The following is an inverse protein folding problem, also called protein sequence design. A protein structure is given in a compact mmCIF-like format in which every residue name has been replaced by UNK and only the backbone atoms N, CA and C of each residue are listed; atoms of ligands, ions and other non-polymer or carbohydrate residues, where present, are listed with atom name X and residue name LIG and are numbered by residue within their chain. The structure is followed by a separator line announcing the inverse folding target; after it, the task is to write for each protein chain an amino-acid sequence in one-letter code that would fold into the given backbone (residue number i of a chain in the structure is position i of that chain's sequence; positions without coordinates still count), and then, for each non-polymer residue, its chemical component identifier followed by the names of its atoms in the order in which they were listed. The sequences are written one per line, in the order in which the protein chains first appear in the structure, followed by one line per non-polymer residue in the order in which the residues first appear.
data_IF_569315845215
#
_entry.id   IF_569315845215
#
_cell.length_a   1.000
_cell.length_b   1.000
_cell.length_c   1.000
_cell.angle_alpha   90.00
_cell.angle_beta   90.00
_cell.angle_gamma   90.00
#
_symmetry.space_group_name_H-M   'P 1'
#
loop_
_entity.id
_entity.type
_entity.pdbx_description
1 polymer ?
#
# COMPACT_ATOMS: atom_id res chain seq x y z
N UNK A 1 75.73 15.42 0.19
CA UNK A 1 76.27 16.03 1.63
C UNK A 1 75.25 16.56 2.08
N UNK A 2 74.86 16.34 3.31
CA UNK A 2 74.88 17.46 4.76
C UNK A 2 73.81 18.93 4.67
N UNK A 3 72.50 18.50 5.55
CA UNK A 3 72.01 18.74 6.49
C UNK A 3 72.12 20.50 6.44
N UNK A 4 70.95 20.76 7.29
CA UNK A 4 70.38 22.24 7.59
C UNK A 4 69.94 23.03 6.97
N UNK A 5 68.42 23.13 7.24
CA UNK A 5 67.43 24.12 8.88
C UNK A 5 67.58 25.03 9.38
N UNK A 6 66.73 25.71 9.00
CA UNK A 6 66.75 26.85 10.36
C UNK A 6 65.38 27.85 9.21
N UNK A 7 64.31 27.72 10.12
CA UNK A 7 63.35 27.85 11.18
C UNK A 7 62.78 29.47 11.03
N UNK A 8 61.29 29.31 10.52
CA UNK A 8 60.12 30.19 11.13
C UNK A 8 60.12 32.00 11.12
N UNK A 9 59.08 32.05 10.73
CA UNK A 9 58.25 33.44 10.53
C UNK A 9 56.63 32.84 10.28
N UNK A 10 55.89 33.16 11.64
CA UNK A 10 53.98 33.18 11.30
C UNK A 10 53.67 34.36 10.71
N UNK A 11 52.67 33.75 9.84
CA UNK A 11 51.59 34.82 9.49
C UNK A 11 50.15 34.15 8.75
N UNK A 12 49.44 34.25 9.32
CA UNK A 12 48.06 33.78 8.76
C UNK A 12 47.14 34.50 7.70
N UNK A 13 47.15 34.22 6.81
CA UNK A 13 45.88 35.19 6.17
C UNK A 13 44.62 33.91 6.05
N UNK A 14 43.82 34.72 6.65
CA UNK A 14 42.41 34.18 6.41
C UNK A 14 41.71 34.46 4.91
N UNK A 15 40.90 33.71 4.07
CA UNK A 15 39.78 34.25 2.97
C UNK A 15 38.83 33.59 3.32
N UNK A 16 38.27 35.00 3.77
CA UNK A 16 36.67 34.73 4.54
C UNK A 16 35.53 34.51 2.85
N UNK A 17 34.90 33.63 2.86
CA UNK A 17 34.03 33.29 2.20
C UNK A 17 32.50 34.14 2.80
N UNK A 18 32.09 35.13 1.54
CA UNK A 18 31.37 36.26 2.09
C UNK A 18 29.68 35.76 1.82
N UNK A 19 29.04 35.91 2.94
CA UNK A 19 28.10 35.55 3.09
C UNK A 19 27.22 36.63 2.69
N UNK A 20 25.98 36.91 1.79
CA UNK A 20 25.27 38.05 0.92
C UNK A 20 25.07 38.62 1.94
N UNK A 21 25.14 39.90 1.86
CA UNK A 21 24.83 41.49 2.85
C UNK A 21 23.75 41.41 3.69
N UNK A 22 22.75 40.33 2.71
CA UNK A 22 21.03 40.33 3.62
C UNK A 22 20.94 39.34 4.50
N UNK A 23 21.94 38.38 4.38
CA UNK A 23 21.85 36.41 5.42
C UNK A 23 22.73 38.09 6.69
N UNK A 24 23.31 38.60 6.68
CA UNK A 24 24.56 38.97 7.50
C UNK A 24 23.89 40.13 8.66
N UNK A 25 22.69 40.51 8.20
CA UNK A 25 22.11 41.31 9.16
C UNK A 25 21.01 40.63 9.65
N UNK A 26 20.19 39.23 9.15
CA UNK A 26 19.40 38.74 10.02
C UNK A 26 19.88 37.77 10.55
N UNK A 27 21.33 37.21 10.57
CA UNK A 27 22.24 36.76 11.80
C UNK A 27 22.28 37.24 13.01
N UNK A 28 22.85 38.85 12.72
CA UNK A 28 23.15 39.86 13.91
C UNK A 28 21.93 40.23 14.29
N UNK A 29 20.64 39.95 14.51
CA UNK A 29 19.51 40.12 15.06
C UNK A 29 18.90 38.80 15.82
N UNK A 30 19.12 37.73 15.52
CA UNK A 30 19.11 36.33 16.09
C UNK A 30 20.02 36.71 17.31
N UNK A 31 21.27 37.10 17.61
CA UNK A 31 22.10 36.81 18.44
C UNK A 31 21.55 37.62 19.47
N UNK A 32 20.05 38.58 19.66
CA UNK A 32 19.80 39.52 20.61
C UNK A 32 18.63 39.13 21.25
N UNK A 33 18.44 37.77 21.10
CA UNK A 33 17.23 36.54 22.39
C UNK A 33 15.94 37.15 22.15
N UNK A 34 15.89 36.87 21.27
CA UNK A 34 14.10 36.22 21.59
C UNK A 34 13.30 35.17 20.91
N UNK A 35 13.08 33.47 21.38
CA UNK A 35 12.74 32.82 21.56
C UNK A 35 11.45 32.56 20.49
N UNK A 36 10.67 34.04 20.52
CA UNK A 36 9.56 34.28 19.73
C UNK A 36 9.33 34.19 18.42
N UNK A 37 10.98 34.21 17.70
CA UNK A 37 10.94 34.79 16.18
C UNK A 37 11.20 33.36 15.47
N UNK A 38 11.43 31.93 16.13
CA UNK A 38 11.79 30.86 15.51
C UNK A 38 10.97 30.35 14.51
N UNK A 39 9.71 31.31 14.30
CA UNK A 39 8.61 30.87 13.10
C UNK A 39 9.19 31.81 12.05
N UNK A 40 10.00 32.43 11.83
CA UNK A 40 9.97 33.50 10.61
C UNK A 40 11.73 33.03 10.18
N UNK A 41 12.38 32.02 10.68
CA UNK A 41 13.22 31.66 9.57
C UNK A 41 12.94 30.48 8.44
N UNK A 42 13.06 30.52 7.08
CA UNK A 42 12.40 29.99 6.51
C UNK A 42 13.50 28.66 6.42
N UNK A 43 12.42 27.58 6.27
CA UNK A 43 12.93 26.04 6.71
C UNK A 43 14.22 26.02 5.72
N UNK A 44 14.37 26.32 4.52
CA UNK A 44 15.34 26.09 3.71
C UNK A 44 16.86 26.54 4.15
N UNK A 45 16.82 27.92 5.10
CA UNK A 45 18.07 28.47 5.76
C UNK A 45 18.33 27.77 6.79
N UNK A 46 17.64 27.41 7.72
CA UNK A 46 17.33 25.78 9.15
C UNK A 46 18.29 24.96 8.38
N UNK A 47 17.44 24.33 6.95
CA UNK A 47 18.22 23.19 6.66
C UNK A 47 19.63 23.47 6.07
N UNK A 48 20.21 24.85 5.25
CA UNK A 48 21.28 24.92 5.24
C UNK A 48 22.20 25.17 5.92
N UNK A 49 22.00 25.41 7.33
CA UNK A 49 22.59 25.47 8.38
C UNK A 49 22.99 23.89 9.04
N UNK A 50 21.85 23.57 9.22
CA UNK A 50 22.43 21.82 9.55
C UNK A 50 23.79 21.41 8.57
N UNK A 51 23.04 21.39 7.21
CA UNK A 51 24.35 20.58 6.15
C UNK A 51 25.82 21.92 6.36
N UNK A 52 26.02 22.62 6.68
CA UNK A 52 27.34 23.50 7.28
C UNK A 52 27.76 23.20 7.83
N UNK A 53 26.60 22.47 8.96
CA UNK A 53 27.77 22.17 10.25
C UNK A 53 27.94 20.75 9.87
N UNK A 54 26.72 19.53 9.19
CA UNK A 54 27.61 18.35 9.00
C UNK A 54 29.05 18.68 7.84
N UNK A 55 29.03 19.33 7.27
CA UNK A 55 30.34 19.28 6.24
C UNK A 55 31.10 19.39 7.61
N UNK A 56 31.20 20.82 8.50
CA UNK A 56 32.30 21.24 9.16
C UNK A 56 32.81 19.99 9.98
N UNK A 57 31.52 19.43 10.28
CA UNK A 57 31.88 18.31 11.66
C UNK A 57 32.44 16.66 11.06
N UNK A 58 32.08 16.14 9.98
CA UNK A 58 32.19 15.06 9.28
C UNK A 58 33.31 15.05 7.92
N UNK A 59 33.87 16.53 7.39
CA UNK A 59 34.07 16.57 6.26
C UNK A 59 33.64 16.27 5.07
N UNK A 60 32.66 15.90 4.96
CA UNK A 60 31.56 15.00 4.12
C UNK A 60 31.79 16.29 2.57
N UNK A 61 32.59 16.02 1.66
CA UNK A 61 32.81 17.05 0.45
C UNK A 61 31.25 16.77 -0.37
N UNK A 62 30.81 17.33 -0.36
CA UNK A 62 29.57 17.54 -1.19
C UNK A 62 29.62 18.67 -1.95
N UNK A 63 29.54 18.60 -3.15
CA UNK A 63 29.43 19.65 -4.48
C UNK A 63 28.37 20.51 -3.96
N UNK A 64 28.67 21.73 -4.67
CA UNK A 64 27.62 22.85 -4.49
C UNK A 64 26.30 22.60 -5.53
N UNK A 65 26.50 21.75 -6.76
CA UNK A 65 25.29 21.06 -7.68
C UNK A 65 24.90 20.28 -6.49
N UNK A 66 25.14 19.28 -6.10
CA UNK A 66 24.79 18.28 -5.42
C UNK A 66 24.11 18.54 -4.04
N UNK A 67 24.65 20.16 -3.36
CA UNK A 67 24.13 20.70 -2.56
C UNK A 67 22.78 20.65 -2.95
N UNK A 68 22.77 21.59 -4.03
CA UNK A 68 21.33 22.20 -4.60
C UNK A 68 20.43 21.26 -4.75
N UNK A 69 21.30 19.87 -5.64
CA UNK A 69 19.63 19.05 -5.42
C UNK A 69 19.43 18.66 -4.54
N UNK A 70 19.76 18.23 -3.39
CA UNK A 70 19.94 18.14 -1.82
C UNK A 70 18.85 18.76 -1.16
N UNK A 71 18.69 20.40 -1.32
CA UNK A 71 18.39 21.53 -1.34
C UNK A 71 16.84 21.67 -1.89
N UNK A 72 16.94 20.79 -3.22
CA UNK A 72 15.56 20.87 -4.01
C UNK A 72 14.37 19.98 -3.65
N UNK A 73 15.60 18.65 -3.42
CA UNK A 73 14.86 17.41 -3.34
C UNK A 73 14.08 17.60 -1.99
N UNK A 74 14.42 18.27 -0.83
CA UNK A 74 14.44 18.66 0.50
C UNK A 74 13.69 19.99 0.82
N UNK A 75 13.97 20.81 -0.11
CA UNK A 75 12.53 22.11 -0.29
C UNK A 75 11.08 21.71 -0.63
N UNK A 76 11.41 20.14 -1.67
CA UNK A 76 9.97 19.19 -2.13
C UNK A 76 9.38 18.91 -1.06
N UNK A 77 9.85 18.16 -0.19
CA UNK A 77 9.88 17.15 0.86
C UNK A 77 9.45 18.28 2.04
N UNK A 78 9.96 19.31 2.46
CA UNK A 78 9.89 20.19 2.99
C UNK A 78 8.43 20.61 2.94
N UNK A 79 8.22 21.22 2.30
CA UNK A 79 7.03 21.93 1.61
C UNK A 79 5.91 20.91 1.27
N UNK A 80 5.97 19.53 1.39
CA UNK A 80 4.91 18.59 1.42
C UNK A 80 5.02 18.38 3.01
N UNK A 81 5.59 18.23 3.55
CA UNK A 81 5.66 18.38 5.04
C UNK A 81 4.45 19.83 5.44
N UNK A 82 5.07 20.98 5.14
CA UNK A 82 4.07 22.29 5.53
C UNK A 82 2.39 21.74 4.99
N UNK A 83 2.51 21.44 3.84
CA UNK A 83 1.15 21.44 2.97
C UNK A 83 0.04 19.99 4.04
N UNK A 84 1.14 19.18 4.50
CA UNK A 84 0.58 18.36 5.56
C UNK A 84 0.11 18.54 6.89
N UNK A 85 1.40 19.43 7.31
CA UNK A 85 1.45 19.97 8.89
C UNK A 85 -0.03 21.09 8.79
N UNK A 86 -0.27 21.45 7.87
CA UNK A 86 -1.17 23.15 7.50
C UNK A 86 -2.41 22.11 7.59
N UNK A 87 -2.72 21.33 6.99
CA UNK A 87 -3.97 20.58 6.61
C UNK A 87 -4.38 19.39 8.03
N UNK A 88 -3.35 19.21 8.50
CA UNK A 88 -3.51 18.42 10.04
C UNK A 88 -4.12 19.07 10.87
N UNK A 89 -2.78 20.41 11.00
CA UNK A 89 -3.89 21.69 12.13
C UNK A 89 -5.17 22.21 11.92
N UNK A 90 -5.54 22.03 10.48
CA UNK A 90 -6.58 22.58 10.52
C UNK A 90 -7.70 21.81 10.74
N UNK A 91 -7.41 20.44 10.67
CA UNK A 91 -8.44 19.20 10.47
C UNK A 91 -8.19 18.59 12.07
N UNK A 92 -7.05 18.33 13.00
CA UNK A 92 -7.16 17.69 13.92
C UNK A 92 -8.12 17.67 14.95
N UNK A 93 -8.90 18.84 14.89
CA UNK A 93 -10.22 18.42 15.86
C UNK A 93 -11.43 18.05 15.47
N UNK A 94 -11.24 17.59 13.80
CA UNK A 94 -12.18 16.82 13.06
C UNK A 94 -12.25 15.18 12.74
N UNK A 95 -10.88 15.54 12.41
CA UNK A 95 -10.95 13.78 11.96
C UNK A 95 -9.90 13.29 13.18
N UNK A 96 -10.17 12.17 13.25
CA UNK A 96 -9.12 11.17 14.32
C UNK A 96 -8.30 10.98 13.51
N UNK A 97 -7.10 10.54 13.32
CA UNK A 97 -5.52 10.41 12.35
C UNK A 97 -5.31 9.31 12.99
N UNK A 98 -5.46 9.41 14.77
CA UNK A 98 -4.87 7.73 15.06
C UNK A 98 -5.68 6.32 14.67
N UNK A 99 -7.09 6.91 14.45
CA UNK A 99 -8.34 5.61 13.48
C UNK A 99 -8.10 5.52 12.38
N UNK A 100 -6.97 6.60 11.59
CA UNK A 100 -6.88 6.12 9.95
C UNK A 100 -5.21 5.54 9.96
N UNK A 101 -4.66 5.86 10.97
CA UNK A 101 -3.38 5.57 10.84
C UNK A 101 -3.73 3.52 11.04
N UNK A 102 -4.50 3.43 12.09
CA UNK A 102 -4.57 2.37 12.40
C UNK A 102 -5.45 1.45 11.50
N UNK A 103 -6.37 2.08 10.48
CA UNK A 103 -6.82 1.47 9.17
C UNK A 103 -5.71 1.30 8.34
N UNK A 104 -5.08 2.30 8.40
CA UNK A 104 -3.85 1.80 7.24
C UNK A 104 -2.82 0.45 7.50
N UNK A 105 -2.83 0.62 8.75
CA UNK A 105 -2.07 -0.50 9.44
C UNK A 105 -2.76 -2.02 9.45
N UNK A 106 -3.90 -1.69 9.35
CA UNK A 106 -4.69 -3.16 9.43
C UNK A 106 -4.78 -3.53 8.03
N UNK A 107 -5.05 -2.60 7.14
CA UNK A 107 -4.67 -3.50 5.33
C UNK A 107 -3.31 -3.66 4.79
N UNK A 108 -2.14 -3.35 5.97
CA UNK A 108 -1.02 -3.86 5.21
C UNK A 108 -0.52 -4.81 6.27
N UNK A 109 -0.99 -4.85 7.30
CA UNK A 109 -0.58 -5.91 8.26
C UNK A 109 -0.51 -7.40 8.02
N UNK A 110 -1.56 -7.70 7.17
CA UNK A 110 -2.07 -8.98 6.62
C UNK A 110 -0.76 -9.77 5.86
N UNK A 111 0.36 -8.59 5.41
CA UNK A 111 1.47 -8.58 4.49
C UNK A 111 3.00 -8.39 4.95
N UNK A 112 2.52 -7.52 6.37
CA UNK A 112 3.68 -7.05 6.99
C UNK A 112 4.07 -7.34 8.62
N UNK A 113 3.14 -8.30 8.84
CA UNK A 113 3.74 -9.09 9.93
C UNK A 113 3.78 -9.79 10.07
N UNK A 114 5.39 -9.85 10.05
CA UNK A 114 6.29 -11.02 10.07
C UNK A 114 6.49 -11.51 11.30
N UNK A 115 6.76 -12.96 11.04
CA UNK A 115 7.12 -14.02 12.17
C UNK A 115 8.31 -13.19 12.84
N UNK A 116 8.57 -13.03 14.00
CA UNK A 116 9.82 -13.40 14.29
C UNK A 116 10.18 -14.32 15.31
N UNK A 117 11.53 -15.15 14.59
CA UNK A 117 11.90 -15.95 14.86
C UNK A 117 12.38 -15.82 16.06
N UNK A 118 12.45 -17.18 16.78
CA UNK A 118 12.55 -17.17 18.27
C UNK A 118 14.53 -17.14 18.43
N UNK A 119 14.86 -17.72 17.39
CA UNK A 119 16.40 -17.63 17.09
C UNK A 119 16.98 -17.20 15.54
N UNK A 120 17.97 -16.12 15.27
CA UNK A 120 18.50 -15.56 14.41
C UNK A 120 18.95 -16.41 13.32
N UNK A 121 19.14 -17.68 13.51
CA UNK A 121 19.80 -18.90 12.53
C UNK A 121 18.41 -19.45 11.77
N UNK A 122 17.08 -18.93 12.50
CA UNK A 122 16.08 -19.47 10.91
C UNK A 122 15.62 -18.48 10.41
N UNK A 123 16.17 -17.39 10.56
CA UNK A 123 15.83 -16.47 9.66
C UNK A 123 15.86 -16.46 7.92
N UNK A 124 17.72 -17.98 7.67
CA UNK A 124 17.96 -18.26 6.32
C UNK A 124 17.18 -19.19 6.29
N UNK A 125 16.23 -19.61 6.40
CA UNK A 125 14.93 -20.79 6.24
C UNK A 125 13.77 -20.58 5.75
N UNK A 126 13.92 -19.69 6.61
CA UNK A 126 12.54 -18.92 6.38
C UNK A 126 12.19 -18.91 4.76
N UNK A 127 11.36 -19.66 4.05
CA UNK A 127 10.61 -18.83 2.48
C UNK A 127 9.62 -17.96 2.80
N UNK A 128 9.42 -17.04 1.75
CA UNK A 128 8.22 -16.36 1.90
C UNK A 128 6.93 -16.40 2.39
N UNK A 129 6.55 -17.98 2.49
CA UNK A 129 5.15 -18.64 2.74
C UNK A 129 5.16 -18.97 4.53
N UNK A 130 6.29 -18.20 5.37
CA UNK A 130 5.86 -18.12 6.30
C UNK A 130 6.44 -16.25 7.08
N UNK A 131 6.81 -15.90 6.08
CA UNK A 131 7.51 -14.61 6.54
C UNK A 131 6.14 -13.35 7.02
N UNK A 132 4.81 -13.67 6.65
CA UNK A 132 3.81 -12.78 6.80
C UNK A 132 2.28 -13.59 6.99
N UNK A 133 1.43 -12.89 7.28
CA UNK A 133 -0.23 -13.91 7.49
C UNK A 133 -0.73 -14.24 6.51
N UNK A 134 -0.93 -13.85 5.53
CA UNK A 134 -0.84 -14.24 4.04
C UNK A 134 -0.64 -15.42 3.44
N UNK A 135 1.06 -15.52 3.91
CA UNK A 135 2.36 -16.11 3.13
C UNK A 135 1.98 -17.84 4.56
N UNK A 136 1.38 -17.61 5.48
CA UNK A 136 1.15 -18.36 6.50
C UNK A 136 0.24 -19.03 6.29
N UNK A 137 -0.85 -18.38 5.33
CA UNK A 137 -2.24 -19.23 5.43
C UNK A 137 -1.97 -19.97 3.75
N UNK A 138 -0.77 -19.74 3.10
CA UNK A 138 -0.50 -20.01 2.14
C UNK A 138 -1.38 -19.17 0.38
N UNK A 139 -1.48 -18.09 0.84
CA UNK A 139 -1.82 -17.53 -0.30
C UNK A 139 -0.78 -17.36 -1.38
N UNK A 140 -1.41 -17.12 -2.91
CA UNK A 140 -0.04 -16.96 -4.13
C UNK A 140 0.05 -15.93 -3.92
N UNK A 141 2.00 -15.86 -4.19
CA UNK A 141 2.97 -14.52 -4.05
C UNK A 141 2.28 -12.93 -5.30
N UNK A 142 1.19 -13.81 -5.83
CA UNK A 142 0.89 -13.17 -7.12
C UNK A 142 -0.52 -12.50 -6.08
N UNK A 143 -1.33 -13.32 -5.62
CA UNK A 143 -1.93 -12.34 -4.58
C UNK A 143 -1.86 -11.84 -3.33
N UNK A 144 -0.81 -12.01 -2.71
CA UNK A 144 -0.33 -11.11 -1.61
C UNK A 144 0.59 -9.54 -2.61
N UNK A 145 1.05 -10.03 -3.73
CA UNK A 145 1.49 -8.52 -4.51
C UNK A 145 0.17 -7.34 -4.25
N UNK A 146 -0.57 -8.43 -5.08
CA UNK A 146 -2.15 -7.12 -5.66
C UNK A 146 -2.65 -6.65 -4.48
N UNK A 147 -2.58 -7.24 -3.32
CA UNK A 147 -2.98 -6.60 -1.81
C UNK A 147 -1.80 -5.99 -1.72
N UNK A 148 -0.83 -6.01 -1.41
CA UNK A 148 0.41 -5.08 -1.14
C UNK A 148 0.56 -3.72 -1.71
N UNK A 149 0.59 -3.98 -2.96
CA UNK A 149 0.38 -2.50 -4.07
C UNK A 149 -1.04 -1.98 -3.56
N UNK A 150 -2.03 -2.53 -3.45
CA UNK A 150 -3.77 -2.05 -3.22
C UNK A 150 -3.12 -1.25 -1.62
N UNK A 151 -2.60 -2.04 -0.53
CA UNK A 151 -2.51 -1.21 0.64
C UNK A 151 -1.82 0.06 0.54
N UNK A 152 -0.36 -0.12 -0.72
CA UNK A 152 0.43 1.53 -0.87
C UNK A 152 -0.48 2.26 -1.53
N UNK A 153 -1.50 1.86 -2.30
CA UNK A 153 -2.31 2.65 -3.22
C UNK A 153 -3.50 3.42 -2.09
N UNK A 154 -3.71 2.91 -0.83
CA UNK A 154 -4.62 3.50 0.35
C UNK A 154 -3.30 4.38 0.85
N UNK A 155 -2.35 4.03 1.16
CA UNK A 155 -1.62 4.82 1.85
C UNK A 155 -1.01 6.24 1.21
N UNK A 156 -0.98 6.03 0.10
CA UNK A 156 -1.18 7.14 -1.26
C UNK A 156 -2.12 7.72 -1.33
N UNK A 157 -3.40 7.22 -1.15
CA UNK A 157 -4.29 8.29 -1.41
C UNK A 157 -4.89 8.89 -0.21
N UNK A 158 -4.41 8.34 0.96
CA UNK A 158 -4.04 9.34 2.80
C UNK A 158 -3.49 10.27 2.29
N UNK A 159 -2.23 10.21 1.85
CA UNK A 159 -1.09 11.12 2.06
C UNK A 159 -1.64 12.49 0.83
N UNK A 160 -2.33 12.02 -0.64
CA UNK A 160 -2.75 13.24 -1.12
C UNK A 160 -3.83 13.63 -0.59
N UNK A 161 -4.55 13.05 0.04
CA UNK A 161 -6.03 13.76 0.78
C UNK A 161 -5.20 14.80 1.69
N UNK A 162 -4.39 14.49 2.44
CA UNK A 162 -3.50 15.26 3.55
C UNK A 162 -2.64 16.26 2.69
N UNK A 163 -2.38 16.25 1.70
CA UNK A 163 -1.96 17.07 1.29
C UNK A 163 -2.53 17.95 -0.03
N UNK A 164 -3.93 18.02 0.43
CA UNK A 164 -5.03 18.93 -0.20
C UNK A 164 -4.84 18.62 -2.00
N UNK A 165 -4.75 17.32 -2.35
CA UNK A 165 -4.42 17.51 -3.73
C UNK A 165 -5.43 15.59 -4.18
N UNK A 166 -6.80 16.30 -3.65
CA UNK A 166 -7.80 15.36 -3.76
C UNK A 166 -8.32 14.48 -5.29
N UNK A 167 -7.37 15.46 -6.22
CA UNK A 167 -7.55 14.89 -7.56
C UNK A 167 -6.59 13.92 -8.12
N UNK A 168 -5.66 13.44 -7.44
CA UNK A 168 -4.69 11.97 -7.38
C UNK A 168 -5.58 10.86 -6.63
N UNK A 169 -6.05 11.45 -5.23
CA UNK A 169 -6.72 10.25 -4.53
C UNK A 169 -7.80 9.32 -5.15
N UNK A 170 -8.39 9.92 -6.04
CA UNK A 170 -9.62 9.19 -6.77
C UNK A 170 -8.77 8.34 -7.99
N UNK A 171 -7.70 8.00 -8.40
CA UNK A 171 -6.99 7.36 -9.05
C UNK A 171 -6.32 6.13 -8.36
N UNK A 172 -5.78 6.52 -7.22
CA UNK A 172 -5.42 5.82 -5.81
C UNK A 172 -6.21 4.74 -5.43
N UNK A 173 -7.63 5.07 -5.20
CA UNK A 173 -8.28 4.32 -4.64
C UNK A 173 -8.99 3.81 -5.77
N UNK A 174 -9.24 4.05 -6.74
CA UNK A 174 -9.62 3.05 -7.79
C UNK A 174 -8.35 2.07 -7.97
N UNK A 175 -7.25 2.16 -7.54
CA UNK A 175 -6.49 1.26 -8.25
C UNK A 175 -6.13 0.59 -7.39
N UNK A 176 -6.34 1.00 -5.73
CA UNK A 176 -6.48 0.01 -4.59
C UNK A 176 -7.91 -1.07 -4.70
N UNK A 177 -9.15 -0.34 -5.34
CA UNK A 177 -9.94 -1.43 -4.91
C UNK A 177 -9.67 -2.28 -6.18
N UNK A 178 -9.59 -1.86 -7.47
CA UNK A 178 -8.75 -2.99 -8.46
C UNK A 178 -8.34 -4.30 -8.17
N UNK A 179 -6.75 -4.03 -7.65
CA UNK A 179 -5.47 -4.23 -7.15
C UNK A 179 -5.91 -5.32 -5.86
N UNK A 180 -7.02 -4.85 -4.66
CA UNK A 180 -7.77 -5.86 -4.24
C UNK A 180 -8.12 -6.84 -4.38
N UNK A 181 -9.49 -6.76 -5.47
CA UNK A 181 -10.06 -7.48 -5.73
C UNK A 181 -9.54 -8.31 -6.76
N UNK A 182 -8.45 -8.25 -7.26
CA UNK A 182 -7.90 -9.14 -8.26
C UNK A 182 -7.11 -10.37 -7.32
N UNK A 183 -6.36 -9.78 -6.32
CA UNK A 183 -5.98 -10.89 -5.35
C UNK A 183 -6.35 -11.59 -4.49
N UNK A 184 -7.76 -10.89 -3.99
CA UNK A 184 -8.98 -12.38 -3.67
C UNK A 184 -9.66 -13.02 -4.92
N UNK A 185 -9.76 -12.35 -6.20
CA UNK A 185 -10.10 -13.18 -7.28
C UNK A 185 -9.19 -14.51 -7.45
N UNK A 186 -7.41 -14.01 -7.82
CA UNK A 186 -6.23 -14.49 -8.01
C UNK A 186 -6.92 -16.15 -6.25
N UNK A 187 -6.80 -15.90 -5.37
CA UNK A 187 -7.03 -17.10 -4.50
C UNK A 187 -8.35 -18.11 -4.55
N UNK A 188 -9.58 -17.35 -5.47
CA UNK A 188 -10.46 -18.20 -5.17
C UNK A 188 -10.60 -18.88 -6.21
N UNK A 189 -10.00 -18.50 -7.77
CA UNK A 189 -9.69 -19.19 -8.72
C UNK A 189 -8.31 -20.66 -8.62
N UNK A 190 -7.33 -20.39 -7.59
CA UNK A 190 -6.55 -21.64 -7.31
C UNK A 190 -7.20 -22.27 -6.40
N UNK A 191 -8.17 -22.18 -5.90
CA UNK A 191 -9.34 -23.34 -4.97
C UNK A 191 -9.81 -24.02 -6.62
N UNK A 192 -9.91 -25.77 -6.60
CA UNK A 192 -10.35 -26.30 -7.46
C UNK A 192 -11.89 -26.07 -7.36
N UNK A 193 -12.66 -26.02 -6.16
CA UNK A 193 -13.98 -26.55 -6.26
C UNK A 193 -14.61 -25.10 -6.70
N UNK A 194 -14.27 -23.93 -6.39
CA UNK A 194 -14.46 -22.39 -6.67
C UNK A 194 -13.98 -21.95 -8.09
N UNK A 195 -12.66 -22.73 -8.57
CA UNK A 195 -12.64 -22.63 -10.36
C UNK A 195 -13.53 -23.79 -10.80
N UNK A 196 -13.84 -24.81 -10.23
CA UNK A 196 -14.63 -25.77 -10.99
C UNK A 196 -16.38 -25.18 -11.30
N UNK A 197 -16.90 -24.11 -10.02
CA UNK A 197 -17.66 -23.67 -10.62
C UNK A 197 -18.10 -22.65 -11.96
N UNK A 198 -16.92 -21.98 -11.83
CA UNK A 198 -16.52 -20.76 -13.24
C UNK A 198 -16.67 -21.79 -14.34
N UNK A 199 -16.04 -23.00 -14.23
CA UNK A 199 -15.62 -23.71 -15.38
C UNK A 199 -17.18 -24.38 -15.95
N UNK A 200 -17.83 -24.90 -14.88
CA UNK A 200 -18.91 -25.57 -15.09
C UNK A 200 -20.06 -24.10 -16.09
N UNK A 201 -19.96 -23.29 -15.06
CA UNK A 201 -20.80 -22.03 -16.44
C UNK A 201 -19.82 -21.67 -17.40
N UNK A 202 -18.54 -21.59 -17.54
CA UNK A 202 -17.93 -21.08 -18.88
C UNK A 202 -18.53 -22.50 -19.82
N UNK A 203 -18.66 -23.62 -19.50
CA UNK A 203 -18.94 -24.66 -20.37
C UNK A 203 -20.61 -25.49 -20.79
N UNK A 204 -21.75 -24.01 -19.77
CA UNK A 204 -23.04 -24.07 -19.92
C UNK A 204 -23.03 -22.69 -20.82
N UNK A 205 -22.49 -21.87 -20.67
CA UNK A 205 -22.85 -20.78 -22.21
C UNK A 205 -23.84 -19.57 -21.89
N UNK A 206 -23.87 -18.85 -22.50
CA UNK A 206 -24.33 -17.07 -22.91
C UNK A 206 -23.82 -15.84 -22.37
N UNK A 207 -22.86 -15.78 -21.31
CA UNK A 207 -22.96 -14.36 -21.03
C UNK A 207 -21.26 -14.09 -21.46
N UNK A 208 -20.51 -12.86 -21.85
CA UNK A 208 -19.15 -12.84 -22.31
C UNK A 208 -19.12 -12.27 -20.13
N UNK A 209 -18.39 -13.58 -20.32
CA UNK A 209 -17.64 -13.44 -18.71
C UNK A 209 -16.65 -13.24 -18.87
N UNK A 210 -15.81 -12.55 -18.58
CA UNK A 210 -14.04 -12.41 -18.85
C UNK A 210 -13.49 -13.41 -17.64
N UNK A 211 -13.94 -13.57 -16.66
CA UNK A 211 -13.79 -14.48 -15.58
C UNK A 211 -13.59 -16.05 -15.82
N UNK A 212 -14.78 -16.00 -17.03
CA UNK A 212 -15.28 -17.34 -17.12
C UNK A 212 -14.13 -18.07 -18.41
N UNK A 213 -14.39 -16.83 -19.13
CA UNK A 213 -12.92 -16.39 -20.53
C UNK A 213 -11.77 -16.80 -19.87
N UNK A 214 -11.02 -16.52 -19.13
CA UNK A 214 -9.94 -16.84 -18.94
C UNK A 214 -9.90 -17.99 -18.02
N UNK A 215 -10.40 -18.28 -17.36
CA UNK A 215 -9.99 -20.05 -16.78
C UNK A 215 -10.16 -20.77 -17.81
N UNK A 216 -11.72 -20.56 -18.62
CA UNK A 216 -11.48 -21.47 -20.40
C UNK A 216 -10.04 -21.86 -20.56
N UNK A 217 -9.70 -20.50 -21.03
CA UNK A 217 -8.04 -20.40 -21.72
C UNK A 217 -6.68 -20.91 -20.95
N UNK A 218 -6.78 -20.61 -19.20
CA UNK A 218 -6.04 -21.61 -18.70
C UNK A 218 -6.02 -22.55 -18.50
N UNK A 219 -7.60 -23.66 -18.69
CA UNK A 219 -7.87 -24.80 -18.21
C UNK A 219 -6.98 -25.40 -19.63
N UNK A 220 -7.69 -24.67 -21.58
CA UNK A 220 -7.31 -24.99 -22.60
C UNK A 220 -5.42 -25.34 -22.34
N UNK A 221 -4.51 -24.21 -21.94
CA UNK A 221 -3.27 -24.21 -21.89
C UNK A 221 -2.64 -25.01 -20.57
N UNK A 222 -3.46 -25.40 -20.01
CA UNK A 222 -2.87 -26.58 -18.95
C UNK A 222 -3.02 -27.56 -19.95
N UNK A 223 -4.30 -28.00 -20.52
CA UNK A 223 -3.95 -29.74 -21.12
C UNK A 223 -3.18 -29.50 -22.29
N UNK A 224 -3.18 -28.39 -22.85
CA UNK A 224 -1.71 -28.27 -24.00
C UNK A 224 -0.46 -28.82 -23.24
N UNK A 225 -0.08 -28.27 -22.14
CA UNK A 225 1.24 -28.30 -21.53
C UNK A 225 1.82 -28.79 -20.42
N UNK A 226 -0.14 -29.54 -19.93
CA UNK A 226 0.72 -30.51 -18.37
C UNK A 226 1.33 -29.51 -17.47
N UNK A 227 0.67 -28.18 -17.33
CA UNK A 227 0.84 -27.42 -16.34
C UNK A 227 -0.19 -27.56 -15.39
N UNK A 228 0.07 -27.07 -13.67
CA UNK A 228 -0.40 -27.24 -13.18
C UNK A 228 -1.64 -25.55 -13.15
N UNK A 229 -2.80 -25.81 -12.82
CA UNK A 229 -3.82 -24.78 -13.15
C UNK A 229 -3.72 -23.83 -12.14
N UNK A 230 -3.46 -24.17 -10.91
CA UNK A 230 -3.22 -23.51 -10.04
C UNK A 230 -1.84 -22.25 -10.07
N UNK A 231 -0.93 -22.74 -10.74
CA UNK A 231 0.30 -21.68 -10.87
C UNK A 231 -0.03 -21.24 -12.28
N UNK A 232 -0.96 -21.45 -12.61
CA UNK A 232 -1.04 -20.75 -14.00
C UNK A 232 -2.08 -18.98 -13.73
N UNK A 233 -3.06 -19.16 -13.10
CA UNK A 233 -4.16 -18.34 -12.89
C UNK A 233 -3.31 -16.68 -11.86
N UNK A 234 -2.22 -16.77 -11.21
CA UNK A 234 -1.84 -15.81 -10.74
C UNK A 234 -1.06 -14.83 -11.85
N UNK A 235 -0.19 -15.76 -12.96
CA UNK A 235 0.68 -14.93 -13.52
C UNK A 235 -0.42 -14.55 -14.69
N UNK A 236 -1.34 -15.32 -15.30
CA UNK A 236 -2.68 -14.94 -16.35
C UNK A 236 -3.37 -13.66 -15.93
N UNK A 237 -3.58 -13.45 -14.77
CA UNK A 237 -4.24 -12.41 -14.36
C UNK A 237 -3.33 -11.08 -13.99
N UNK A 238 -1.82 -11.41 -13.39
CA UNK A 238 -1.15 -10.31 -13.59
C UNK A 238 -0.69 -9.95 -14.46
N UNK A 239 -0.14 -10.54 -15.42
CA UNK A 239 0.26 -10.29 -16.42
C UNK A 239 0.05 -11.24 -17.99
N UNK A 240 -1.66 -10.93 -18.38
CA UNK A 240 -1.88 -11.16 -19.50
C UNK A 240 -1.27 -11.03 -21.12
N UNK A 241 -0.35 -9.73 -20.82
CA UNK A 241 -0.02 -9.78 -22.16
C UNK A 241 1.48 -10.19 -22.63
N UNK A 242 1.81 -10.67 -20.98
CA UNK A 242 3.14 -11.41 -21.49
C UNK A 242 3.29 -13.04 -21.04
N UNK A 243 1.88 -13.59 -20.49
CA UNK A 243 1.89 -14.67 -19.89
C UNK A 243 2.51 -15.83 -20.48
N UNK A 244 2.24 -15.68 -22.15
CA UNK A 244 2.91 -16.73 -23.15
C UNK A 244 4.45 -16.63 -23.02
N UNK A 245 5.48 -15.47 -23.19
CA UNK A 245 6.67 -15.37 -23.41
C UNK A 245 7.33 -15.62 -22.18
N UNK A 246 6.52 -15.85 -20.45
CA UNK A 246 6.87 -15.74 -19.13
C UNK A 246 6.59 -17.34 -19.27
N UNK A 247 5.92 -18.04 -19.74
CA UNK A 247 6.13 -19.29 -19.21
C UNK A 247 6.90 -20.22 -21.11
N UNK A 248 8.10 -19.40 -21.84
CA UNK A 248 8.31 -19.88 -22.78
C UNK A 248 7.25 -20.98 -23.45
N UNK A 249 5.96 -20.75 -23.64
CA UNK A 249 5.19 -21.32 -24.61
C UNK A 249 4.54 -20.41 -25.71
N UNK A 250 4.47 -21.05 -26.65
CA UNK A 250 4.04 -20.92 -28.43
C UNK A 250 2.17 -20.59 -28.00
N UNK A 251 1.56 -19.33 -27.40
CA UNK A 251 0.30 -19.27 -27.68
C UNK A 251 0.19 -19.08 -29.51
N UNK A 252 -1.27 -19.90 -29.71
CA UNK A 252 -1.10 -19.58 -31.09
C UNK A 252 -1.59 -18.61 -31.24
N UNK A 253 -0.81 -17.71 -32.60
CA UNK A 253 -0.97 -16.48 -33.11
C UNK A 253 -2.82 -15.91 -32.75
N UNK A 254 -2.48 -14.89 -32.10
CA UNK A 254 -3.83 -13.98 -31.84
C UNK A 254 -4.77 -14.53 -30.42
N UNK A 255 -4.33 -15.28 -29.67
CA UNK A 255 -4.74 -15.52 -28.34
C UNK A 255 -4.33 -14.65 -27.15
N UNK A 256 -4.40 -13.37 -27.08
CA UNK A 256 -4.65 -12.39 -25.83
C UNK A 256 -5.67 -13.10 -25.38
N UNK A 257 -4.87 -13.12 -23.39
CA UNK A 257 -5.78 -13.70 -22.66
C UNK A 257 -6.98 -12.44 -21.84
N UNK A 258 -7.62 -12.64 -22.25
CA UNK A 258 -8.92 -11.82 -21.76
C UNK A 258 -8.52 -11.04 -20.17
N UNK A 259 -8.70 -9.47 -20.57
CA UNK A 259 -9.02 -8.95 -19.36
C UNK A 259 -9.65 -9.08 -18.35
N UNK A 260 -9.74 -9.33 -16.88
CA UNK A 260 -10.62 -9.48 -15.90
C UNK A 260 -11.49 -7.95 -16.25
N UNK A 261 -13.03 -8.06 -16.30
CA UNK A 261 -13.28 -6.84 -15.60
C UNK A 261 -14.01 -6.80 -14.22
N UNK A 262 -13.91 -6.21 -14.04
CA UNK A 262 -14.16 -5.24 -12.22
C UNK A 262 -15.85 -6.03 -11.76
N UNK A 263 -16.89 -5.79 -13.31
CA UNK A 263 -18.05 -6.03 -13.00
C UNK A 263 -17.65 -7.29 -12.61
N UNK A 264 -17.36 -8.28 -13.31
CA UNK A 264 -17.31 -9.68 -13.41
C UNK A 264 -16.43 -10.38 -12.55
N UNK A 265 -15.50 -9.68 -11.68
CA UNK A 265 -14.66 -10.12 -10.38
C UNK A 265 -15.92 -10.00 -9.29
N UNK A 266 -16.19 -8.68 -9.67
CA UNK A 266 -17.02 -8.57 -8.24
C UNK A 266 -18.68 -9.15 -8.62
N UNK A 267 -19.15 -9.97 -9.25
CA UNK A 267 -20.21 -10.68 -9.36
C UNK A 267 -19.46 -12.35 -8.91
N UNK A 268 -18.50 -12.95 -9.05
CA UNK A 268 -18.15 -14.08 -8.85
C UNK A 268 -17.55 -14.10 -7.25
N UNK A 269 -17.25 -12.70 -6.65
CA UNK A 269 -16.54 -12.59 -5.18
C UNK A 269 -18.34 -12.59 -4.65
N UNK A 270 -18.97 -11.82 -4.92
CA UNK A 270 -20.27 -12.27 -4.61
C UNK A 270 -21.15 -13.36 -4.49
N UNK A 271 -21.10 -14.11 -5.71
CA UNK A 271 -21.73 -15.53 -5.48
C UNK A 271 -21.08 -16.43 -4.74
N UNK A 272 -19.27 -16.13 -3.96
CA UNK A 272 -19.34 -17.60 -3.31
C UNK A 272 -18.93 -16.48 -2.00
N UNK A 273 -19.73 -15.34 -1.47
CA UNK A 273 -20.12 -14.89 -0.25
C UNK A 273 -19.13 -13.95 0.43
N UNK A 274 -18.10 -13.59 -0.10
CA UNK A 274 -16.95 -12.93 -0.38
C UNK A 274 -17.70 -11.33 -0.03
N UNK A 275 -18.55 -10.82 -0.31
CA UNK A 275 -19.48 -9.58 -0.25
C UNK A 275 -20.69 -10.51 0.18
N UNK A 276 -21.35 -10.37 1.41
CA UNK A 276 -22.44 -10.18 1.38
C UNK A 276 -23.73 -9.74 0.70
N UNK A 277 -24.76 -10.90 0.09
CA UNK A 277 -25.75 -9.80 -0.49
C UNK A 277 -26.59 -9.31 -0.09
N UNK A 278 -27.16 -9.59 1.25
CA UNK A 278 -27.87 -9.06 1.95
C UNK A 278 -27.01 -7.61 2.83
N UNK A 279 -26.01 -7.39 2.66
CA UNK A 279 -25.33 -6.24 2.71
C UNK A 279 -24.83 -5.09 1.93
N UNK A 280 -25.20 -5.87 0.43
CA UNK A 280 -24.94 -5.21 -0.80
C UNK A 280 -23.74 -4.32 -1.06
N UNK A 281 -23.30 -4.86 -0.13
CA UNK A 281 -21.11 -4.56 -0.26
C UNK A 281 -20.72 -4.40 -1.59
N UNK A 282 -21.03 -5.70 -2.28
CA UNK A 282 -20.39 -5.41 -4.24
C UNK A 282 -20.60 -4.18 -5.02
N UNK A 283 -22.37 -4.10 -4.28
CA UNK A 283 -22.77 -2.89 -5.21
C UNK A 283 -22.50 -1.57 -4.68
N UNK A 284 -22.04 -1.46 -3.43
CA UNK A 284 -21.38 -0.37 -3.26
C UNK A 284 -19.97 0.29 -3.20
N UNK A 285 -19.26 -1.35 -4.08
CA UNK A 285 -18.02 -1.14 -4.46
C UNK A 285 -18.04 -1.13 -5.94
N UNK A 286 -19.08 -1.10 -6.74
CA UNK A 286 -19.22 -1.29 -7.97
C UNK A 286 -19.48 0.55 -8.10
N UNK A 287 -19.94 1.25 -7.53
CA UNK A 287 -20.71 2.62 -8.22
C UNK A 287 -20.01 3.24 -7.21
N UNK A 288 -18.88 3.18 -5.90
CA UNK A 288 -17.58 3.50 -5.68
C UNK A 288 -16.07 3.92 -7.16
N UNK A 289 -16.51 2.59 -7.53
CA UNK A 289 -15.21 2.20 -8.41
C UNK A 289 -15.54 3.61 -9.83
N UNK A 290 -17.07 3.58 -10.01
CA UNK A 290 -17.82 3.88 -11.13
C UNK A 290 -17.31 5.36 -11.00
N UNK A 291 -17.61 5.69 -10.02
CA UNK A 291 -17.80 7.27 -9.45
C UNK A 291 -16.26 7.72 -9.81
N UNK A 292 -15.73 6.80 -9.19
CA UNK A 292 -13.70 7.07 -9.03
C UNK A 292 -13.88 7.28 -10.98
N UNK A 293 -13.87 5.95 -11.82
CA UNK A 293 -13.81 5.92 -13.31
C UNK A 293 -14.02 7.92 -14.17
N UNK A 294 -15.27 7.83 -13.75
CA UNK A 294 -15.91 9.67 -14.46
C UNK A 294 -14.44 10.37 -13.57
N UNK A 295 -14.53 10.55 -12.70
CA UNK A 295 -13.27 11.55 -12.17
C UNK A 295 -12.17 11.27 -13.15
N UNK A 296 -11.42 9.75 -13.06
CA UNK A 296 -10.18 9.84 -13.46
C UNK A 296 -10.37 9.80 -15.19
N UNK A 297 -11.17 9.74 -15.51
CA UNK A 297 -11.47 9.87 -17.15
C UNK A 297 -12.35 11.17 -17.69
N UNK A 298 -12.17 12.01 -17.25
CA UNK A 298 -11.82 13.97 -17.40
C UNK A 298 -12.48 14.72 -17.71
N UNK A 299 -13.90 14.10 -16.29
CA UNK A 299 -14.51 15.63 -16.05
C UNK A 299 -14.00 16.64 -15.39
N UNK A 300 -13.27 17.20 -15.60
CA UNK A 300 -11.76 18.32 -15.34
C UNK A 300 -12.93 19.73 -14.34
N UNK A 301 -14.40 20.04 -14.91
CA UNK A 301 -15.06 20.85 -14.11
C UNK A 301 -15.76 20.10 -12.97
N UNK A 302 -15.88 18.69 -13.20
CA UNK A 302 -15.87 18.00 -11.89
C UNK A 302 -15.39 18.03 -10.87
N UNK A 303 -13.82 17.44 -11.00
CA UNK A 303 -12.80 17.19 -10.80
C UNK A 303 -12.59 19.26 -9.51
N UNK A 304 -12.48 19.78 -10.62
CA UNK A 304 -12.29 21.26 -9.90
C UNK A 304 -13.51 21.87 -9.16
N UNK A 305 -14.88 21.72 -9.16
CA UNK A 305 -16.04 21.54 -8.33
C UNK A 305 -16.14 20.85 -7.35
N UNK A 306 -15.32 19.62 -7.12
CA UNK A 306 -15.44 19.12 -6.09
C UNK A 306 -13.95 19.77 -5.00
N UNK A 307 -12.27 19.94 -5.91
CA UNK A 307 -11.54 20.96 -5.47
C UNK A 307 -11.91 22.35 -4.44
N UNK A 308 -12.71 22.65 -5.15
CA UNK A 308 -13.49 24.21 -4.37
C UNK A 308 -14.40 23.67 -3.46
N UNK A 309 -14.95 22.77 -3.44
CA UNK A 309 -16.21 22.07 -2.09
C UNK A 309 -15.03 21.31 -1.30
N UNK A 310 -14.17 21.01 -1.99
CA UNK A 310 -12.81 20.08 -1.07
C UNK A 310 -12.01 20.65 0.16
N UNK A 311 -11.39 21.83 -0.21
CA UNK A 311 -10.86 22.58 1.07
C UNK A 311 -11.69 22.55 2.17
N UNK A 312 -12.96 21.61 2.06
CA UNK A 312 -14.07 21.97 3.40
C UNK A 312 -14.84 20.46 3.43
N UNK A 313 -13.89 19.24 2.76
CA UNK A 313 -14.42 17.63 2.37
C UNK A 313 -13.35 16.96 2.48
N UNK A 314 -12.23 16.82 3.50
CA UNK A 314 -11.03 15.79 3.90
C UNK A 314 -11.61 14.74 4.54
N UNK A 315 -12.32 15.15 5.16
CA UNK A 315 -13.13 14.32 6.68
C UNK A 315 -14.63 13.31 5.33
N UNK A 316 -14.69 13.49 4.55
CA UNK A 316 -15.48 13.00 3.39
C UNK A 316 -14.57 12.11 3.05
N UNK A 317 -13.91 12.47 2.49
CA UNK A 317 -13.15 11.60 1.76
C UNK A 317 -11.77 10.71 2.47
N UNK A 318 -11.33 10.76 3.87
CA UNK A 318 -11.26 10.00 4.76
C UNK A 318 -12.02 9.40 5.42
N UNK A 319 -13.34 9.19 5.41
CA UNK A 319 -14.81 8.86 5.61
C UNK A 319 -14.90 7.04 4.39
N UNK A 320 -14.86 8.05 3.52
CA UNK A 320 -15.23 7.44 2.45
C UNK A 320 -13.51 6.24 1.93
N UNK A 321 -12.31 6.31 2.45
CA UNK A 321 -11.21 5.53 1.94
C UNK A 321 -11.53 4.44 3.58
N UNK A 322 -11.15 5.00 4.49
CA UNK A 322 -11.65 3.81 5.99
C UNK A 322 -12.96 3.15 5.52
N UNK A 323 -14.00 3.20 4.89
CA UNK A 323 -15.18 2.83 4.85
C UNK A 323 -14.85 1.52 3.68
N UNK A 324 -14.09 2.14 2.31
CA UNK A 324 -13.75 1.01 1.69
C UNK A 324 -12.97 0.31 2.15
N UNK A 325 -11.99 0.53 3.18
CA UNK A 325 -10.91 -0.33 3.56
C UNK A 325 -11.48 -1.22 4.99
N UNK A 326 -12.80 -0.90 5.29
CA UNK A 326 -13.39 -2.04 5.91
C UNK A 326 -13.99 -2.81 4.93
N UNK A 327 -14.41 -2.71 3.72
CA UNK A 327 -15.24 -3.54 3.26
C UNK A 327 -14.35 -4.19 2.59
N UNK A 328 -13.20 -4.05 1.69
CA UNK A 328 -12.20 -4.65 1.12
C UNK A 328 -11.51 -5.65 2.12
N UNK A 329 -11.17 -5.12 3.60
CA UNK A 329 -10.66 -6.22 4.87
C UNK A 329 -11.54 -7.53 4.88
N UNK A 330 -12.99 -6.46 5.43
CA UNK A 330 -13.99 -7.96 4.73
C UNK A 330 -13.60 -9.37 4.04
N UNK A 331 -13.68 -8.45 2.35
CA UNK A 331 -13.65 -9.46 1.61
C UNK A 331 -12.10 -10.06 2.08
N UNK A 332 -11.53 -9.86 2.70
CA UNK A 332 -9.88 -10.55 2.74
C UNK A 332 -10.46 -12.10 3.82
N UNK A 333 -10.95 -11.30 4.63
CA UNK A 333 -11.57 -12.17 5.91
C UNK A 333 -12.42 -13.35 5.53
N UNK A 334 -13.21 -13.25 4.50
CA UNK A 334 -14.66 -14.23 3.85
C UNK A 334 -13.34 -14.97 2.89
N UNK A 335 -12.01 -14.36 2.42
CA UNK A 335 -11.29 -14.97 1.75
C UNK A 335 -10.88 -15.79 2.56
N UNK A 336 -10.19 -15.73 2.99
CA UNK A 336 -9.50 -16.25 3.98
C UNK A 336 -10.21 -17.56 4.82
N UNK A 337 -11.44 -17.08 5.14
CA UNK A 337 -12.45 -18.38 5.00
C UNK A 337 -12.85 -19.39 3.91
N UNK A 338 -12.42 -18.60 2.96
CA UNK A 338 -13.37 -19.90 1.94
C UNK A 338 -12.21 -20.39 1.46
N UNK A 339 -10.94 -20.25 1.30
CA UNK A 339 -9.56 -20.78 0.71
C UNK A 339 -8.55 -21.31 2.08
N UNK A 340 -8.21 -20.62 2.86
CA UNK A 340 -7.75 -20.69 3.98
C UNK A 340 -7.75 -21.41 5.32
N UNK A 341 -9.18 -21.35 5.45
CA UNK A 341 -9.92 -21.86 7.16
C UNK A 341 -9.31 -22.77 7.92
N UNK A 342 -8.89 -24.16 6.85
CA UNK A 342 -7.97 -25.03 7.45
C UNK A 342 -6.78 -24.54 7.98
N UNK A 343 -5.92 -23.87 7.85
CA UNK A 343 -4.76 -23.42 8.32
C UNK A 343 -4.70 -21.85 8.99
N UNK A 344 -5.79 -21.41 9.48
CA UNK A 344 -5.84 -20.31 10.41
C UNK A 344 -4.91 -20.82 11.69
N UNK A 345 -4.48 -21.88 12.39
CA UNK A 345 -3.69 -22.38 13.86
C UNK A 345 -2.02 -21.72 12.75
N UNK A 346 -1.66 -21.93 11.83
CA UNK A 346 -0.72 -21.72 11.62
C UNK A 346 -0.31 -20.13 11.58
N UNK A 347 -1.27 -19.29 11.75
CA UNK A 347 -0.90 -17.59 11.71
C UNK A 347 -0.01 -17.55 13.18
N UNK A 348 0.94 -16.96 13.16
CA UNK A 348 1.43 -16.23 14.45
C UNK A 348 0.50 -15.76 15.57
N UNK A 349 0.75 -15.89 16.43
CA UNK A 349 -0.63 -15.40 17.67
C UNK A 349 -0.04 -13.63 17.84
N UNK A 350 1.42 -13.46 17.48
CA UNK A 350 1.50 -11.34 17.98
C UNK A 350 1.19 -11.32 16.50
N UNK A 351 1.16 -11.45 15.45
CA UNK A 351 0.97 -11.05 14.08
C UNK A 351 -0.92 -10.72 14.04
N UNK A 352 -1.35 -11.66 14.30
CA UNK A 352 -2.74 -12.13 14.38
C UNK A 352 -3.62 -11.11 15.74
N UNK A 353 -2.84 -10.78 16.75
CA UNK A 353 -3.44 -10.40 17.56
C UNK A 353 -3.24 -8.37 17.30
N UNK A 354 -1.95 -7.74 16.90
CA UNK A 354 -1.62 -6.51 16.10
C UNK A 354 -2.56 -6.61 15.25
N UNK A 355 -2.78 -7.50 14.19
CA UNK A 355 -3.85 -7.04 13.18
C UNK A 355 -5.48 -7.18 13.67
N UNK A 356 -5.30 -7.73 15.16
CA UNK A 356 -6.90 -7.22 15.48
C UNK A 356 -7.17 -5.98 16.51
N UNK A 357 -5.83 -5.73 17.35
CA UNK A 357 -5.77 -4.22 17.52
C UNK A 357 -5.96 -3.26 16.35
N UNK A 358 -5.07 -3.40 15.45
CA UNK A 358 -5.54 -2.26 14.41
C UNK A 358 -7.19 -2.25 13.84
N UNK A 359 -7.64 -3.39 13.72
CA UNK A 359 -9.03 -3.35 13.26
C UNK A 359 -9.98 -2.35 14.49
N UNK A 360 -9.61 -2.79 15.55
CA UNK A 360 -10.42 -2.47 16.73
C UNK A 360 -10.10 -0.90 16.73
N UNK A 361 -8.91 -0.21 16.78
CA UNK A 361 -8.52 0.73 16.47
C UNK A 361 -9.13 1.54 15.68
N UNK A 362 -8.57 1.29 14.69
CA UNK A 362 -9.23 1.55 12.83
C UNK A 362 -10.99 1.80 13.18
N UNK A 363 -11.75 1.24 14.49
CA UNK A 363 -13.22 0.62 14.47
C UNK A 363 -13.96 0.23 13.13
N UNK A 364 -13.26 -0.93 12.27
CA UNK A 364 -13.24 -1.28 11.43
C UNK A 364 -15.01 -1.90 11.70
N UNK A 365 -16.13 -1.46 11.27
CA UNK A 365 -17.26 -2.20 12.13
C UNK A 365 -17.46 -4.24 11.34
N UNK A 366 -17.34 -3.83 9.95
CA UNK A 366 -17.66 -5.01 9.45
C UNK A 366 -16.39 -6.23 9.46
N UNK A 367 -15.23 -5.56 9.53
CA UNK A 367 -14.08 -6.37 9.48
C UNK A 367 -14.02 -7.04 11.02
N UNK A 368 -14.46 -5.71 11.61
CA UNK A 368 -13.94 -6.22 13.28
C UNK A 368 -15.21 -7.54 13.67
N UNK A 369 -16.64 -7.56 12.99
CA UNK A 369 -17.25 -8.63 12.91
C UNK A 369 -16.62 -10.11 12.82
N UNK A 370 -16.15 -9.78 11.58
CA UNK A 370 -15.98 -11.32 10.78
C UNK A 370 -14.59 -11.44 11.96
N UNK A 371 -13.72 -10.75 11.70
CA UNK A 371 -12.67 -10.90 12.42
C UNK A 371 -12.75 -12.24 14.21
N UNK A 372 -13.65 -11.44 14.86
CA UNK A 372 -13.69 -12.20 15.91
C UNK A 372 -14.02 -13.94 15.93
N UNK A 373 -15.27 -13.98 14.60
CA UNK A 373 -15.50 -15.35 14.06
C UNK A 373 -13.90 -16.27 13.79
N UNK A 374 -13.53 -15.33 12.77
CA UNK A 374 -11.85 -16.29 12.61
C UNK A 374 -11.20 -16.48 13.63
N UNK A 375 -11.06 -15.59 14.89
CA UNK A 375 -10.17 -15.48 15.62
C UNK A 375 -11.06 -16.72 16.57
N UNK A 376 -12.45 -16.97 17.14
CA UNK A 376 -13.07 -17.99 17.51
C UNK A 376 -12.75 -19.68 17.34
N UNK A 377 -12.59 -19.26 15.56
CA UNK A 377 -12.65 -20.62 14.77
C UNK A 377 -10.84 -21.09 15.42
N UNK A 378 -9.93 -20.46 15.34
CA UNK A 378 -8.67 -20.54 14.78
C UNK A 378 -8.49 -21.42 16.05
N UNK A 379 -8.59 -20.28 17.85
CA UNK A 379 -8.37 -20.65 18.79
C UNK A 379 -8.76 -22.46 18.50
N UNK A 380 -10.31 -22.57 18.52
CA UNK A 380 -10.33 -24.10 18.17
C UNK A 380 -9.62 -25.07 17.73
N UNK A 381 -9.12 -24.50 16.99
CA UNK A 381 -8.30 -25.94 16.08
C UNK A 381 -6.72 -25.52 16.48
N UNK A 382 -6.39 -24.75 17.16
CA UNK A 382 -4.78 -24.59 18.22
C UNK A 382 -5.00 -25.19 19.25
N UNK A 383 -6.56 -25.70 20.01
CA UNK A 383 -6.55 -25.86 20.89
C UNK A 383 -6.90 -27.62 20.82
N UNK A 384 -7.55 -27.89 19.13
CA UNK A 384 -7.32 -29.31 18.82
C UNK A 384 -6.31 -30.19 18.36
N UNK A 385 -5.17 -29.25 17.85
CA UNK A 385 -4.01 -29.95 17.37
C UNK A 385 -3.59 -29.99 18.85
N UNK A 386 -3.29 -29.21 20.03
CA UNK A 386 -2.58 -29.47 21.26
C UNK A 386 -2.95 -30.67 22.39
N UNK A 387 -4.20 -31.30 21.54
CA UNK A 387 -4.83 -32.63 22.47
C UNK A 387 -4.63 -33.95 21.22
N UNK A 388 -4.01 -33.64 20.36
CA UNK A 388 -3.22 -34.69 19.49
C UNK A 388 -1.76 -34.47 19.42
N UNK A 389 -0.91 -33.68 19.61
CA UNK A 389 0.47 -33.66 20.72
C UNK A 389 0.47 -34.21 22.00
#
# INVERSE_FOLDING_TARGET
MEARAVARGRGNHTDSSSVPERLSEEIKEIETGNAEDLFEIPLSVSLWLVLDDLREIYGIDISDDELDLILLETHYILRIIEDFLVTYIKQRDKIDINRIEAVLLALSSPITAVKIPEKPEEIVELSVEELCILGSLGFSTESVCFIAQAGSYADGAFLMIMLGRPHLTGTLMRGMIELWLKGLLIEHLRNRVLRGQVEERAYRGRRDDSVAMLVKQVEDIRRAYGLESADLIGPAIMRPESFGKELGIRLPNHQRLPKVRLGDILYWLEEWAVFPRDLGLAQHIRDAWRRLCVEVHGDIIKSFLRQIRHSWAVDILLDELVHLSDILLLGLLNTIENTAKSRLWRVDEEAWRKWREYIQEGELYYTGRKMRVLDALRKKQIRRRRRYL
#
